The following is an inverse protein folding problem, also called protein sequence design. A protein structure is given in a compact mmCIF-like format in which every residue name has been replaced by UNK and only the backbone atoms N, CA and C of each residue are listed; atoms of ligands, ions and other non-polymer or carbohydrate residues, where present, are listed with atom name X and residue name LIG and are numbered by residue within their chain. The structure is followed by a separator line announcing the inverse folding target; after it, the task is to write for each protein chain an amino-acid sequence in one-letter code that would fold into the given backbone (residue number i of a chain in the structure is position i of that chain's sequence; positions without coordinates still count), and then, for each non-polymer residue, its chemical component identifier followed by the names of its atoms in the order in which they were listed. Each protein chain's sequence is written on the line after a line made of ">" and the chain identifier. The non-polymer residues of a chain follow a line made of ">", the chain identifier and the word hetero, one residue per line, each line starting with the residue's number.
data_IF_731235602284
#
_entry.id   IF_731235602284
#
_cell.length_a   1.000
_cell.length_b   1.000
_cell.length_c   1.000
_cell.angle_alpha   90.00
_cell.angle_beta   90.00
_cell.angle_gamma   90.00
#
_symmetry.space_group_name_H-M   'P 1'
#
loop_
_entity.id
_entity.type
_entity.pdbx_description
1 polymer ?
#
# COMPACT_ATOMS: atom_id res chain seq x y z
N UNK A 1 -24.37 13.28 28.38
CA UNK A 1 -23.03 12.40 28.62
C UNK A 1 -21.96 12.51 27.79
N UNK A 2 -22.22 13.81 26.98
CA UNK A 2 -21.41 14.03 25.74
C UNK A 2 -19.65 15.02 26.19
N UNK A 3 -20.01 15.16 27.19
CA UNK A 3 -18.77 16.06 27.45
C UNK A 3 -17.47 15.96 28.60
N UNK A 4 -17.77 14.29 29.37
CA UNK A 4 -17.29 13.90 30.20
C UNK A 4 -15.93 13.60 29.69
N UNK A 5 -15.75 13.17 28.88
CA UNK A 5 -14.17 12.89 28.46
C UNK A 5 -13.43 13.82 28.17
N UNK A 6 -13.90 15.40 27.31
CA UNK A 6 -12.85 16.25 26.99
C UNK A 6 -12.59 16.57 28.79
N UNK A 7 -13.13 16.63 29.68
CA UNK A 7 -13.00 17.11 31.02
C UNK A 7 -12.07 15.98 31.09
N UNK A 8 -11.61 14.95 31.42
CA UNK A 8 -11.02 14.32 31.33
C UNK A 8 -9.41 13.75 30.55
N UNK A 9 -9.59 13.88 29.65
CA UNK A 9 -8.24 13.87 28.55
C UNK A 9 -7.75 15.72 27.78
N UNK A 10 -8.38 16.45 27.93
CA UNK A 10 -8.24 17.67 27.48
C UNK A 10 -7.74 18.41 28.50
N UNK A 11 -6.46 19.61 28.11
CA UNK A 11 -6.80 20.93 28.90
C UNK A 11 -7.76 21.72 29.32
N UNK A 12 -7.71 21.98 30.46
CA UNK A 12 -8.93 22.77 31.38
C UNK A 12 -9.05 23.93 30.53
N UNK A 13 -8.42 24.56 29.67
CA UNK A 13 -8.73 25.50 29.19
C UNK A 13 -9.09 25.55 27.54
N UNK A 14 -9.28 23.97 27.44
CA UNK A 14 -9.77 23.83 25.55
C UNK A 14 -11.33 24.03 26.30
N UNK A 15 -11.92 23.06 27.31
CA UNK A 15 -13.59 23.65 27.50
C UNK A 15 -13.62 24.97 27.48
N UNK A 16 -12.54 25.97 27.73
CA UNK A 16 -13.20 27.03 27.94
C UNK A 16 -12.65 28.27 26.35
N UNK A 17 -12.42 27.60 25.64
CA UNK A 17 -11.72 28.16 24.29
C UNK A 17 -10.49 29.03 24.53
N UNK A 18 -9.98 28.50 25.39
CA UNK A 18 -8.53 29.51 25.79
C UNK A 18 -7.61 29.35 24.26
N UNK A 19 -7.12 30.33 23.87
CA UNK A 19 -6.36 30.38 22.50
C UNK A 19 -5.06 29.75 22.88
N UNK A 20 -4.19 29.81 24.20
CA UNK A 20 -3.32 29.00 24.55
C UNK A 20 -3.20 27.50 24.18
N UNK A 21 -3.99 27.23 25.13
CA UNK A 21 -4.14 25.67 25.67
C UNK A 21 -4.61 25.19 23.98
N UNK A 22 -5.30 25.85 23.11
CA UNK A 22 -5.79 24.82 21.80
C UNK A 22 -4.53 24.98 20.77
N UNK A 23 -3.55 26.01 21.09
CA UNK A 23 -2.67 25.94 20.71
C UNK A 23 -1.99 25.10 20.90
N UNK A 24 -1.37 25.15 22.15
CA UNK A 24 -0.82 23.61 22.64
C UNK A 24 -0.49 22.58 22.46
N UNK A 25 -2.07 22.64 22.35
CA UNK A 25 -2.46 20.89 22.07
C UNK A 25 -2.81 20.55 20.80
N UNK A 26 -3.05 21.59 19.78
CA UNK A 26 -2.53 21.55 18.13
C UNK A 26 -0.86 21.24 17.81
N UNK A 27 0.14 21.80 18.84
CA UNK A 27 1.56 21.86 18.59
C UNK A 27 1.82 20.57 18.88
N UNK A 28 1.33 19.72 20.14
CA UNK A 28 1.66 18.48 20.51
C UNK A 28 0.90 17.29 19.52
N UNK A 29 -0.49 17.79 18.80
CA UNK A 29 -1.00 16.77 17.95
C UNK A 29 0.06 16.88 16.19
N UNK A 30 0.47 17.72 16.16
CA UNK A 30 1.09 17.97 14.92
C UNK A 30 2.51 17.28 15.05
N UNK A 31 3.47 17.56 16.34
CA UNK A 31 4.25 16.54 16.48
C UNK A 31 4.28 15.17 16.48
N UNK A 32 2.86 14.69 17.04
CA UNK A 32 2.61 13.41 17.76
C UNK A 32 2.62 12.75 15.81
N UNK A 33 1.79 13.77 15.30
CA UNK A 33 1.60 12.78 13.64
C UNK A 33 2.32 13.12 13.30
N UNK A 34 3.58 13.89 12.98
CA UNK A 34 4.70 14.46 12.33
C UNK A 34 5.88 12.57 13.06
N UNK A 35 5.88 12.35 14.13
CA UNK A 35 6.32 10.87 14.12
C UNK A 35 5.74 9.92 13.61
N UNK A 36 4.55 9.55 14.01
CA UNK A 36 3.72 8.72 13.79
C UNK A 36 3.81 8.23 12.01
N UNK A 37 3.91 9.34 11.28
CA UNK A 37 3.90 9.29 9.97
C UNK A 37 5.10 8.95 9.13
N UNK A 38 6.34 9.71 10.38
CA UNK A 38 7.46 8.97 10.14
C UNK A 38 7.59 7.44 9.94
N UNK A 39 7.71 6.88 11.46
CA UNK A 39 7.46 6.07 11.45
C UNK A 39 6.67 4.69 10.44
N UNK A 40 5.56 5.14 10.55
CA UNK A 40 4.52 4.50 9.53
C UNK A 40 5.53 4.11 8.21
N UNK A 41 5.77 4.95 7.59
CA UNK A 41 6.86 4.88 6.27
C UNK A 41 8.19 4.74 6.61
N UNK A 42 8.80 4.26 7.19
CA UNK A 42 9.47 3.60 8.00
C UNK A 42 9.17 1.91 7.59
N UNK A 43 8.12 1.78 8.46
CA UNK A 43 7.65 0.45 8.50
C UNK A 43 7.05 0.23 6.85
N UNK A 44 6.50 0.43 6.37
CA UNK A 44 6.20 0.22 4.94
C UNK A 44 6.85 -0.11 4.10
N UNK A 45 8.15 0.59 4.45
CA UNK A 45 9.38 0.52 3.30
C UNK A 45 10.65 -0.51 4.05
N UNK A 46 10.22 -1.79 4.59
CA UNK A 46 10.96 -2.07 5.43
C UNK A 46 11.54 -3.03 4.60
N UNK A 47 12.45 -3.43 4.48
CA UNK A 47 13.98 -4.01 3.96
C UNK A 47 14.36 -3.67 2.03
N UNK A 48 12.55 -2.75 2.00
CA UNK A 48 12.83 -2.37 0.35
C UNK A 48 13.89 -1.03 0.21
N UNK A 49 14.89 -0.94 1.26
CA UNK A 49 15.59 0.29 0.84
C UNK A 49 16.88 0.13 0.81
N UNK A 50 17.21 -0.20 -0.71
CA UNK A 50 18.93 0.18 -1.15
C UNK A 50 19.60 1.15 -0.91
N UNK A 51 21.20 0.81 -0.70
CA UNK A 51 21.85 2.17 -0.04
C UNK A 51 22.99 1.10 0.76
N UNK A 52 24.09 2.00 0.93
CA UNK A 52 25.42 1.62 1.73
C UNK A 52 25.42 0.49 3.08
N UNK A 53 23.76 0.75 3.44
CA UNK A 53 23.25 -0.37 4.66
C UNK A 53 21.91 -0.88 4.42
N UNK A 54 22.19 -1.64 3.30
CA UNK A 54 21.40 -2.51 2.32
C UNK A 54 21.40 -3.66 3.12
N UNK A 55 20.86 -4.71 3.92
CA UNK A 55 20.96 -6.04 4.31
C UNK A 55 20.49 -6.61 3.00
N UNK A 56 21.62 -7.85 2.83
CA UNK A 56 21.68 -8.90 1.96
C UNK A 56 20.14 -9.30 2.16
N UNK A 57 19.58 -9.01 3.17
CA UNK A 57 18.21 -10.13 3.43
C UNK A 57 16.70 -10.15 2.94
N UNK A 58 15.82 -11.07 2.72
CA UNK A 58 15.10 -11.09 1.89
C UNK A 58 14.01 -9.92 1.85
N UNK A 59 13.67 -8.79 1.12
CA UNK A 59 12.62 -7.66 1.44
C UNK A 59 11.65 -8.54 1.85
N UNK A 60 10.82 -8.29 2.89
CA UNK A 60 9.15 -8.76 3.29
C UNK A 60 8.40 -8.59 2.42
N UNK A 61 7.76 -9.72 2.14
CA UNK A 61 6.42 -9.96 0.85
C UNK A 61 5.37 -8.65 1.85
N UNK A 62 4.29 -8.47 0.75
CA UNK A 62 3.42 -7.48 1.32
C UNK A 62 2.54 -7.75 2.86
N UNK A 63 2.44 -9.06 2.74
CA UNK A 63 1.60 -9.74 4.19
C UNK A 63 2.84 -9.23 4.99
N UNK A 64 3.99 -9.66 5.27
CA UNK A 64 4.69 -9.94 5.91
C UNK A 64 4.99 -8.02 6.70
N UNK A 65 5.21 -7.18 5.36
CA UNK A 65 4.90 -5.81 6.08
C UNK A 65 3.75 -5.71 6.57
N UNK A 66 2.73 -5.92 6.49
CA UNK A 66 1.29 -5.48 7.46
C UNK A 66 1.04 -6.14 8.48
N UNK A 67 1.93 -7.58 8.57
CA UNK A 67 1.97 -7.52 9.95
C UNK A 67 2.67 -6.84 10.97
N UNK A 68 3.95 -6.67 10.28
CA UNK A 68 4.66 -5.82 10.95
C UNK A 68 4.30 -4.49 11.36
N UNK A 69 3.80 -3.93 10.65
CA UNK A 69 2.73 -3.15 10.70
C UNK A 69 1.73 -2.66 12.43
N UNK A 70 1.12 -3.53 11.74
CA UNK A 70 0.00 -3.96 12.78
C UNK A 70 0.63 -4.38 14.24
N UNK A 71 1.62 -5.22 14.02
CA UNK A 71 2.53 -5.73 15.84
C UNK A 71 3.14 -3.92 16.35
N UNK A 72 3.55 -3.24 15.43
CA UNK A 72 3.98 -2.08 15.74
C UNK A 72 2.86 -1.24 16.32
N UNK A 73 2.07 -0.86 15.64
CA UNK A 73 1.41 0.41 15.48
C UNK A 73 -0.19 0.26 15.86
N UNK A 74 -0.75 -1.24 16.51
CA UNK A 74 -1.63 -1.56 16.73
C UNK A 74 -1.61 -2.21 18.30
N UNK A 75 -2.09 -1.70 19.47
CA UNK A 75 -2.14 -1.99 20.43
C UNK A 75 -2.72 -3.40 20.70
N UNK A 76 -3.68 -3.94 20.12
CA UNK A 76 -4.28 -5.09 19.72
C UNK A 76 -3.66 -5.95 19.17
N UNK A 77 -3.19 -6.29 18.23
CA UNK A 77 -1.77 -6.98 17.59
C UNK A 77 -0.69 -7.08 18.17
N UNK A 78 -0.23 -6.35 18.83
CA UNK A 78 1.58 -5.81 19.39
C UNK A 78 1.59 -7.33 20.29
N UNK A 79 0.81 -8.16 20.67
CA UNK A 79 1.43 -9.85 21.37
C UNK A 79 0.36 -10.50 20.89
N UNK A 80 -0.31 -10.69 19.67
CA UNK A 80 -0.79 -11.83 18.38
C UNK A 80 0.07 -12.32 17.58
N UNK A 81 -0.18 -13.43 17.64
CA UNK A 81 0.91 -14.42 16.37
C UNK A 81 0.65 -14.07 15.07
N UNK A 82 1.65 -14.33 14.62
CA UNK A 82 1.96 -14.22 12.95
C UNK A 82 1.18 -14.42 12.24
N UNK A 83 0.52 -15.76 12.37
CA UNK A 83 -0.79 -16.42 11.61
C UNK A 83 -2.10 -15.63 12.30
N UNK A 84 -2.24 -15.24 13.04
CA UNK A 84 -3.79 -14.96 13.58
C UNK A 84 -3.61 -13.53 13.14
N UNK A 85 -2.72 -12.74 12.89
CA UNK A 85 -2.68 -11.22 12.13
C UNK A 85 -3.28 -11.37 10.87
N UNK A 86 -2.16 -12.66 10.63
CA UNK A 86 -2.41 -12.83 8.47
C UNK A 86 -3.66 -13.57 8.13
N UNK A 87 -4.30 -14.21 9.34
CA UNK A 87 -5.69 -14.34 9.06
C UNK A 87 -6.92 -13.39 9.13
N UNK A 88 -6.41 -12.39 9.64
CA UNK A 88 -7.43 -11.35 9.84
C UNK A 88 -6.88 -9.95 8.98
N UNK A 89 -6.31 -10.10 7.60
CA UNK A 89 -5.62 -9.53 7.10
C UNK A 89 -6.65 -9.41 5.89
N UNK A 90 -7.15 -8.27 5.66
CA UNK A 90 -8.51 -8.28 4.80
C UNK A 90 -8.31 -7.70 3.29
N UNK A 91 -8.28 -8.05 2.19
CA UNK A 91 -7.75 -6.95 1.03
C UNK A 91 -8.02 -6.24 0.79
N UNK A 92 -8.70 -5.12 1.42
CA UNK A 92 -8.91 -3.42 1.37
C UNK A 92 -7.85 -3.28 2.06
N UNK A 93 -6.59 -3.84 2.85
CA UNK A 93 -5.73 -3.12 3.84
C UNK A 93 -4.48 -3.56 3.01
N UNK A 94 -4.67 -5.14 2.30
CA UNK A 94 -3.82 -5.05 1.11
C UNK A 94 -3.54 -4.13 0.36
N UNK A 95 -4.34 -3.97 -0.98
CA UNK A 95 -4.30 -2.40 -1.83
C UNK A 95 -4.02 -1.32 -0.99
N UNK A 96 -4.66 -0.67 0.12
CA UNK A 96 -4.31 0.23 0.43
C UNK A 96 -2.70 0.50 1.04
N UNK A 97 -2.40 -0.55 1.71
CA UNK A 97 -0.27 -0.72 2.04
C UNK A 97 0.09 -0.82 0.86
N UNK A 98 -0.22 -1.80 -0.19
CA UNK A 98 0.28 -2.00 -1.27
C UNK A 98 0.84 -0.88 -1.94
N UNK A 99 -0.52 0.09 -2.03
CA UNK A 99 -0.47 1.46 -2.80
C UNK A 99 0.67 2.33 -1.85
N UNK A 100 0.49 2.31 -0.98
CA UNK A 100 1.38 3.32 -0.85
C UNK A 100 3.11 2.83 -0.11
N UNK A 101 3.41 1.37 -0.51
CA UNK A 101 4.68 0.68 -0.32
C UNK A 101 5.24 0.97 -1.95
N UNK A 102 4.29 0.50 -3.08
CA UNK A 102 4.54 1.06 -4.73
C UNK A 102 4.82 2.38 -4.84
N UNK A 103 4.18 3.46 -4.52
CA UNK A 103 3.87 4.62 -4.52
C UNK A 103 5.72 5.10 -3.52
N UNK A 104 5.90 4.86 -2.64
CA UNK A 104 7.25 5.39 -1.73
C UNK A 104 7.83 4.93 -2.47
N UNK A 105 8.03 3.32 -2.73
CA UNK A 105 9.04 2.60 -3.46
C UNK A 105 9.61 3.66 -4.93
N UNK A 106 8.80 4.27 -5.92
CA UNK A 106 8.45 4.64 -6.98
C UNK A 106 9.41 6.16 -6.88
N UNK A 107 8.46 7.03 -6.00
CA UNK A 107 9.51 8.25 -6.04
C UNK A 107 10.77 8.34 -5.09
N UNK A 108 11.21 7.36 -4.46
CA UNK A 108 12.46 6.97 -4.16
C UNK A 108 13.58 6.46 -5.78
N UNK A 109 12.71 6.30 -6.02
CA UNK A 109 14.03 5.97 -7.46
C UNK A 109 13.74 7.69 -7.91
N UNK A 110 13.05 8.14 -8.11
CA UNK A 110 13.31 9.44 -8.83
C UNK A 110 14.02 10.38 -7.87
N UNK A 111 13.80 10.42 -6.14
CA UNK A 111 14.42 11.05 -5.74
C UNK A 111 16.20 11.18 -5.52
N UNK A 112 16.88 10.05 -6.21
CA UNK A 112 18.05 9.79 -6.71
C UNK A 112 18.48 11.18 -8.01
N UNK A 113 17.51 11.34 -8.40
CA UNK A 113 17.88 12.48 -9.56
C UNK A 113 17.54 13.86 -9.89
N UNK A 114 16.71 14.42 -8.28
CA UNK A 114 16.29 15.66 -8.44
C UNK A 114 16.32 16.43 -7.49
N UNK A 115 17.02 17.70 -7.49
CA UNK A 115 16.98 18.57 -6.12
C UNK A 115 15.47 19.12 -5.09
N UNK A 116 14.33 18.94 -6.08
CA UNK A 116 13.17 19.56 -5.28
C UNK A 116 12.36 18.20 -5.10
N UNK A 117 12.65 18.02 -3.87
CA UNK A 117 11.74 16.77 -3.03
C UNK A 117 10.31 17.20 -2.21
N UNK A 118 9.28 16.83 -3.34
CA UNK A 118 8.06 17.04 -2.83
C UNK A 118 7.88 16.11 -1.75
N UNK A 119 7.07 16.47 -0.38
CA UNK A 119 6.65 15.51 0.92
C UNK A 119 6.16 13.78 -0.11
N UNK A 120 6.93 13.18 -0.02
CA UNK A 120 5.93 11.87 -0.38
C UNK A 120 4.56 11.99 -0.72
N UNK A 121 3.55 12.53 0.56
CA UNK A 121 2.71 12.54 1.18
C UNK A 121 1.84 13.37 0.10
N UNK A 122 2.22 14.34 -0.02
CA UNK A 122 1.53 15.15 -1.09
C UNK A 122 1.52 14.73 -2.95
N UNK A 123 2.13 13.86 -3.14
CA UNK A 123 2.27 12.99 -4.20
C UNK A 123 0.90 11.72 -4.22
N UNK A 124 0.98 11.49 -3.14
CA UNK A 124 0.33 10.37 -2.68
C UNK A 124 -1.56 10.71 -2.80
N UNK A 125 -0.91 11.90 -1.78
CA UNK A 125 -2.73 12.35 -1.49
C UNK A 125 -3.09 13.48 -2.92
N UNK A 126 -2.44 13.95 -4.26
CA UNK A 126 -2.96 14.07 -5.31
C UNK A 126 -3.24 13.46 -5.70
N UNK A 127 -2.59 11.43 -5.68
CA UNK A 127 -3.20 10.85 -6.77
C UNK A 127 -4.62 9.61 -6.41
N UNK A 128 -4.64 10.18 -5.36
CA UNK A 128 -5.66 9.68 -4.14
C UNK A 128 -7.19 10.55 -4.31
N UNK A 129 -6.79 11.44 -4.84
CA UNK A 129 -7.82 12.54 -5.58
C UNK A 129 -8.04 12.62 -6.91
N UNK A 130 -7.17 12.19 -7.29
CA UNK A 130 -7.44 12.04 -9.33
C UNK A 130 -8.30 10.62 -8.73
N UNK A 131 -7.24 9.62 -8.45
CA UNK A 131 -8.92 8.23 -8.33
C UNK A 131 -9.82 7.99 -7.75
N UNK A 132 -10.01 9.55 -6.95
CA UNK A 132 -11.73 9.35 -6.18
C UNK A 132 -12.26 9.44 -7.24
N UNK A 133 -12.06 10.31 -8.52
CA UNK A 133 -12.83 10.44 -9.70
C UNK A 133 -13.38 9.46 -10.74
N UNK A 134 -12.43 8.62 -10.16
CA UNK A 134 -12.44 7.36 -11.24
C UNK A 134 -13.91 6.68 -11.05
N UNK A 135 -14.10 5.69 -11.97
CA UNK A 135 -14.99 4.39 -12.04
C UNK A 135 -14.62 3.49 -10.98
N UNK A 136 -15.37 2.66 -10.47
CA UNK A 136 -15.45 1.60 -9.43
C UNK A 136 -14.91 0.70 -10.08
N UNK A 137 -14.69 0.33 -11.62
CA UNK A 137 -14.43 -0.67 -11.98
C UNK A 137 -12.60 -0.24 -12.26
N UNK A 138 -12.50 0.67 -12.78
CA UNK A 138 -11.45 1.70 -13.22
C UNK A 138 -10.62 1.46 -11.77
N UNK A 139 -10.77 1.70 -10.70
CA UNK A 139 -10.21 1.37 -9.24
C UNK A 139 -10.04 0.36 -9.00
N UNK A 140 -10.48 -0.78 -9.42
CA UNK A 140 -10.49 -2.30 -9.00
C UNK A 140 -9.52 -2.79 -9.82
N UNK A 141 -9.20 -2.23 -11.06
CA UNK A 141 -8.11 -2.68 -12.22
C UNK A 141 -6.63 -2.30 -11.62
N UNK A 142 -7.01 -1.28 -11.20
CA UNK A 142 -5.92 0.08 -10.74
C UNK A 142 -5.15 -1.32 -9.50
N UNK A 143 -6.50 -1.09 -8.35
CA UNK A 143 -6.27 -2.33 -7.03
C UNK A 143 -5.41 -3.29 -7.66
N UNK A 144 -6.20 -3.98 -8.36
CA UNK A 144 -5.43 -5.43 -9.33
C UNK A 144 -3.73 -5.58 -9.60
N UNK A 145 -3.85 -4.50 -10.13
CA UNK A 145 -2.45 -3.98 -10.76
C UNK A 145 -1.20 -3.86 -9.54
N UNK A 146 -1.95 -3.25 -8.50
CA UNK A 146 -0.99 -2.20 -7.79
C UNK A 146 -0.42 -3.95 -6.72
N UNK A 147 -1.40 -4.05 -6.58
CA UNK A 147 -0.94 -6.20 -5.79
C UNK A 147 -0.31 -6.49 -6.86
N UNK A 148 -0.16 -6.82 -8.02
CA UNK A 148 0.08 -7.86 -8.99
C UNK A 148 1.59 -7.02 -8.75
N UNK A 149 2.15 -6.04 -9.07
CA UNK A 149 3.52 -5.24 -8.59
C UNK A 149 3.92 -5.29 -7.40
N UNK A 150 3.21 -5.20 -6.18
CA UNK A 150 3.52 -5.66 -5.30
C UNK A 150 4.66 -7.26 -4.89
N UNK A 151 3.50 -7.97 -5.85
CA UNK A 151 3.85 -9.35 -5.62
C UNK A 151 5.06 -9.96 -6.66
N UNK A 152 5.30 -9.35 -7.15
CA UNK A 152 6.65 -9.44 -8.21
C UNK A 152 7.75 -8.33 -7.59
N UNK A 153 7.85 -7.64 -6.89
CA UNK A 153 8.82 -6.80 -6.36
C UNK A 153 8.84 -7.28 -5.52
N UNK A 154 8.06 -7.25 -4.31
CA UNK A 154 8.38 -7.51 -2.82
C UNK A 154 8.23 -9.45 -2.65
N UNK A 155 8.36 -10.40 -3.24
CA UNK A 155 7.79 -11.57 -3.07
C UNK A 155 8.52 -12.47 -1.96
N UNK A 156 9.38 -11.71 -1.38
CA UNK A 156 10.05 -12.41 -0.54
C UNK A 156 11.30 -13.08 -0.21
N UNK A 157 11.90 -12.99 -1.16
CA UNK A 157 13.75 -14.05 -1.83
C UNK A 157 14.24 -12.95 -2.23
N UNK A 158 13.83 -11.83 -3.01
CA UNK A 158 14.82 -10.25 -3.66
C UNK A 158 15.33 -9.55 -2.57
N UNK A 159 16.46 -9.47 -2.36
CA UNK A 159 17.18 -8.23 -1.34
C UNK A 159 16.50 -7.02 -1.74
N UNK A 160 16.88 -5.70 -1.10
CA UNK A 160 17.27 -4.67 -1.70
C UNK A 160 17.61 -4.40 -2.89
N UNK A 161 19.10 -5.01 -3.28
CA UNK A 161 19.69 -4.70 -4.30
C UNK A 161 19.61 -5.39 -5.53
N UNK A 162 18.70 -6.10 -5.15
CA UNK A 162 17.89 -7.12 -6.27
C UNK A 162 17.31 -6.19 -6.83
N UNK A 163 16.10 -5.49 -6.40
CA UNK A 163 14.80 -4.69 -6.41
C UNK A 163 15.01 -3.10 -7.31
N UNK A 164 16.35 -3.13 -6.58
CA UNK A 164 17.36 -2.05 -6.81
C UNK A 164 17.61 -1.59 -8.66
N UNK A 165 17.46 -3.01 -8.96
CA UNK A 165 18.08 -2.87 -10.59
C UNK A 165 16.43 -3.20 -11.05
N UNK A 166 15.37 -3.23 -10.79
CA UNK A 166 14.52 -3.32 -11.55
C UNK A 166 14.00 -1.75 -11.55
N UNK A 167 13.35 -1.22 -12.70
CA UNK A 167 12.96 0.19 -12.97
C UNK A 167 11.16 0.21 -12.95
N UNK A 168 10.64 0.71 -12.31
CA UNK A 168 8.70 0.36 -11.89
C UNK A 168 8.26 2.31 -11.75
N UNK A 169 7.83 1.97 -12.87
CA UNK A 169 6.56 3.27 -12.49
C UNK A 169 5.15 2.62 -11.48
N UNK A 170 4.89 3.52 -11.61
CA UNK A 170 2.63 3.03 -11.33
C UNK A 170 2.22 2.53 -11.84
N UNK A 171 0.71 2.12 -11.95
CA UNK A 171 0.24 1.60 -13.20
C UNK A 171 -0.14 2.77 -13.97
N UNK A 172 -0.15 2.56 -15.30
CA UNK A 172 -0.70 3.71 -16.01
C UNK A 172 -2.04 3.60 -16.50
N UNK A 173 -2.91 5.24 -16.84
CA UNK A 173 -4.07 4.82 -17.33
C UNK A 173 -4.21 4.18 -18.27
N UNK A 174 -3.15 3.23 -19.27
CA UNK A 174 -3.30 2.58 -20.41
C UNK A 174 -3.31 1.14 -19.80
N UNK A 175 -2.50 1.04 -18.63
CA UNK A 175 -2.27 -0.11 -18.17
C UNK A 175 -3.58 -0.88 -17.51
N UNK A 176 -4.29 0.37 -17.22
CA UNK A 176 -5.59 0.21 -16.28
C UNK A 176 -6.53 -0.01 -17.12
N UNK A 177 -6.54 0.53 -18.56
CA UNK A 177 -7.86 0.23 -19.29
C UNK A 177 -7.17 -1.18 -20.31
N UNK A 178 -6.37 -1.43 -20.43
CA UNK A 178 -6.26 -3.24 -20.75
C UNK A 178 -6.28 -3.65 -19.75
N UNK A 179 -6.25 -3.88 -18.48
CA UNK A 179 -6.80 -4.80 -17.29
C UNK A 179 -8.11 -4.88 -17.42
N UNK A 180 -8.92 -3.80 -17.80
CA UNK A 180 -10.53 -3.54 -17.61
C UNK A 180 -10.89 -4.64 -19.24
N UNK A 181 -10.10 -4.07 -19.85
CA UNK A 181 -10.73 -4.59 -21.68
C UNK A 181 -10.63 -6.39 -21.38
N UNK A 182 -9.15 -6.51 -20.80
CA UNK A 182 -8.97 -8.25 -20.93
C UNK A 182 -9.84 -8.76 -19.59
N UNK A 183 -10.18 -7.89 -18.52
CA UNK A 183 -11.40 -8.67 -17.74
C UNK A 183 -12.94 -8.78 -18.06
N UNK A 184 -13.06 -8.01 -19.23
CA UNK A 184 -14.58 -7.99 -20.08
C UNK A 184 -14.10 -9.11 -20.76
N UNK A 185 -13.27 -8.91 -21.34
CA UNK A 185 -13.34 -10.31 -22.15
C UNK A 185 -12.86 -11.44 -21.70
N UNK A 186 -12.52 -11.67 -20.83
CA UNK A 186 -12.37 -12.86 -19.78
C UNK A 186 -14.33 -13.55 -18.93
N UNK A 187 -14.95 -12.17 -19.04
CA UNK A 187 -16.06 -12.63 -18.68
C UNK A 187 -17.57 -12.59 -20.05
N UNK A 188 -17.15 -13.13 -20.75
CA UNK A 188 -18.35 -13.43 -21.94
C UNK A 188 -17.57 -13.90 -23.34
N UNK A 189 -18.08 -14.98 -23.58
CA UNK A 189 -19.77 -15.93 -23.57
C UNK A 189 -19.13 -17.31 -23.82
N UNK A 190 -18.59 -17.58 -22.93
CA UNK A 190 -18.55 -19.50 -22.52
C UNK A 190 -19.40 -19.76 -21.52
N UNK A 191 -20.15 -18.69 -20.40
CA UNK A 191 -21.33 -19.10 -19.50
C UNK A 191 -22.37 -19.33 -19.98
N UNK A 192 -22.48 -19.37 -21.87
CA UNK A 192 -24.14 -20.04 -21.99
C UNK A 192 -24.10 -21.33 -22.71
N UNK A 193 -23.30 -22.46 -22.10
CA UNK A 193 -23.03 -23.53 -22.12
C UNK A 193 -22.87 -24.91 -21.61
N UNK A 194 -23.31 -24.68 -20.67
CA UNK A 194 -23.59 -25.78 -19.29
C UNK A 194 -24.01 -25.54 -17.95
N UNK A 195 -25.61 -25.54 -18.15
CA UNK A 195 -26.94 -25.67 -17.41
C UNK A 195 -26.13 -27.27 -17.03
N UNK A 196 -25.71 -27.99 -15.69
CA UNK A 196 -26.33 -29.23 -15.38
C UNK A 196 -25.02 -29.77 -14.61
N UNK A 197 -24.79 -30.01 -13.30
CA UNK A 197 -24.00 -30.81 -11.67
C UNK A 197 -22.88 -30.44 -11.75
N UNK A 198 -22.54 -29.88 -10.31
CA UNK A 198 -21.92 -30.37 -9.33
C UNK A 198 -20.36 -30.23 -9.20
N UNK A 199 -19.98 -29.62 -7.57
CA UNK A 199 -18.62 -30.16 -7.17
C UNK A 199 -17.93 -28.78 -7.35
N UNK A 200 -17.15 -27.97 -6.60
CA UNK A 200 -16.38 -27.41 -6.30
C UNK A 200 -15.15 -26.96 -7.48
N UNK A 201 -15.45 -25.70 -7.21
CA UNK A 201 -14.27 -25.35 -8.59
C UNK A 201 -14.81 -23.91 -8.16
N UNK A 202 -14.30 -23.08 -6.99
CA UNK A 202 -14.02 -21.72 -6.68
C UNK A 202 -12.54 -21.60 -7.08
N UNK A 203 -12.29 -21.41 -8.40
CA UNK A 203 -10.89 -20.56 -8.95
C UNK A 203 -11.34 -19.61 -8.65
N UNK A 204 -10.10 -18.56 -7.97
CA UNK A 204 -10.51 -17.13 -7.59
C UNK A 204 -10.10 -16.52 -8.97
N UNK A 205 -11.17 -15.33 -9.28
CA UNK A 205 -10.53 -14.64 -10.29
C UNK A 205 -9.40 -13.77 -10.41
N UNK A 206 -8.86 -13.82 -9.08
CA UNK A 206 -7.35 -13.07 -8.99
C UNK A 206 -5.71 -14.04 -9.52
N UNK A 207 -6.84 -15.35 -10.21
CA UNK A 207 -5.24 -15.91 -10.61
C UNK A 207 -4.95 -15.95 -12.21
N UNK A 208 -5.91 -15.03 -12.65
CA UNK A 208 -5.71 -15.10 -13.90
C UNK A 208 -4.83 -14.07 -14.58
N UNK A 209 -4.73 -12.68 -13.65
CA UNK A 209 -3.79 -11.89 -14.09
C UNK A 209 -2.02 -12.22 -13.91
N UNK A 210 -1.66 -13.14 -14.58
CA UNK A 210 -0.27 -13.49 -14.60
C UNK A 210 0.70 -13.03 -14.90
N UNK A 211 0.13 -11.82 -16.33
CA UNK A 211 0.96 -10.86 -16.96
C UNK A 211 1.17 -9.76 -15.87
N UNK A 212 2.67 -9.52 -15.66
CA UNK A 212 2.76 -8.19 -15.45
C UNK A 212 3.29 -7.03 -16.69
N UNK A 213 2.99 -5.68 -16.83
CA UNK A 213 2.77 -5.02 -17.80
C UNK A 213 4.49 -5.12 -18.25
N UNK A 214 5.12 -5.30 -19.36
CA UNK A 214 6.01 -5.51 -20.00
C UNK A 214 7.42 -4.39 -19.66
N UNK A 215 7.05 -3.32 -18.97
CA UNK A 215 8.19 -2.69 -18.52
C UNK A 215 9.04 -3.06 -17.30
N UNK A 216 8.95 -3.83 -17.36
CA UNK A 216 10.19 -4.60 -16.12
C UNK A 216 11.39 -5.41 -17.24
N UNK A 217 12.04 -3.96 -17.70
CA UNK A 217 13.29 -4.10 -18.54
C UNK A 217 14.41 -5.40 -17.99
N UNK A 218 14.34 -6.33 -18.16
CA UNK A 218 15.28 -7.29 -18.05
C UNK A 218 16.85 -7.37 -19.06
N UNK A 219 17.17 -6.42 -18.21
CA UNK A 219 18.75 -5.84 -19.02
C UNK A 219 20.11 -5.77 -17.85
N UNK A 220 20.19 -7.24 -17.97
CA UNK A 220 21.88 -7.49 -17.10
C UNK A 220 22.53 -9.05 -17.82
N UNK A 221 22.38 -8.74 -18.92
CA UNK A 221 23.73 -9.55 -19.22
C UNK A 221 24.40 -8.68 -20.04
N UNK A 222 25.50 -8.36 -19.52
CA UNK A 222 27.25 -8.37 -20.43
C UNK A 222 27.89 -8.41 -19.02
#
# INVERSE_FOLDING_TARGET
>A
MAQDWKAVYLPAGYLNHNHDDIRRLNELIRELLKYEKSAFAKLIMTGARPGRRSSNDAVPTLDGVIIKILQKMSPEHEMMNRGDILSSIKSPMRVRIGFLRLHMYVQRQQDRTTTHVRSPWEVIDRHLENLRRESRDYKTAFARLVLAFNRHLFDGTKSATDIAKIVVSLPSPEEVQEALDTGAQMASPEDEAQDGADGTGDYPLWAAITSVPTKIDQTGQA
#
